data_IF_261516945394
#
_entry.id   IF_261516945394
#
_cell.length_a   1.000
_cell.length_b   1.000
_cell.length_c   1.000
_cell.angle_alpha   90.00
_cell.angle_beta   90.00
_cell.angle_gamma   90.00
#
_symmetry.space_group_name_H-M   'P 1'
#
loop_
_entity.id
_entity.type
_entity.pdbx_description
1 polymer ?
#
# COMPACT_ATOMS: atom_id res chain seq x y z
N UNK A 1 8.17 1.80 -13.41
CA UNK A 1 6.88 2.23 -13.40
C UNK A 1 6.11 2.01 -12.33
N UNK A 2 5.04 2.22 -12.30
CA UNK A 2 3.96 2.83 -10.91
C UNK A 2 2.51 2.31 -11.75
N UNK A 3 1.38 3.12 -10.86
CA UNK A 3 0.08 2.37 -11.53
C UNK A 3 -0.38 3.65 -11.04
N UNK A 4 -2.39 3.51 -11.91
CA UNK A 4 -3.29 4.69 -12.00
C UNK A 4 -3.51 4.35 -10.33
N UNK A 5 -3.57 5.66 -9.79
CA UNK A 5 -4.08 5.74 -8.03
C UNK A 5 -3.00 5.56 -6.79
N UNK A 6 -2.24 5.39 -7.68
CA UNK A 6 -0.94 4.77 -6.62
C UNK A 6 -0.38 5.97 -4.81
N UNK A 7 0.19 5.74 -4.02
CA UNK A 7 0.74 7.24 -3.89
C UNK A 7 1.68 6.10 -2.68
N UNK A 8 3.15 6.33 -3.24
CA UNK A 8 4.47 6.14 -2.80
C UNK A 8 5.46 7.16 -2.00
N UNK A 9 4.89 8.36 -1.84
CA UNK A 9 5.24 9.45 -1.20
C UNK A 9 5.27 10.40 -1.76
N UNK A 10 6.42 11.76 -1.12
CA UNK A 10 6.28 13.03 -1.72
C UNK A 10 7.59 13.40 -2.01
N UNK A 11 8.76 12.77 -1.81
CA UNK A 11 9.97 13.00 -2.25
C UNK A 11 10.38 13.14 -3.69
N UNK A 12 11.12 13.34 -4.19
CA UNK A 12 11.34 13.78 -5.63
C UNK A 12 11.04 12.47 -6.38
N UNK A 13 12.25 11.19 -5.88
CA UNK A 13 11.70 10.18 -6.84
C UNK A 13 10.11 9.15 -6.26
N UNK A 14 9.88 9.57 -5.09
CA UNK A 14 9.10 8.59 -4.95
C UNK A 14 7.29 9.46 -5.46
N UNK A 15 7.45 10.83 -5.68
CA UNK A 15 6.49 11.62 -5.96
C UNK A 15 6.54 11.17 -7.78
N UNK A 16 7.91 11.04 -8.30
CA UNK A 16 7.16 10.41 -9.24
C UNK A 16 6.71 9.34 -9.70
N UNK A 17 7.25 8.51 -9.10
CA UNK A 17 6.36 6.97 -9.02
C UNK A 17 4.64 7.44 -8.09
N UNK A 18 4.32 8.49 -7.66
CA UNK A 18 3.18 8.98 -7.56
C UNK A 18 2.24 9.25 -8.31
N UNK A 19 0.80 8.68 -8.91
CA UNK A 19 -0.05 8.89 -9.96
C UNK A 19 -0.68 10.41 -9.62
N UNK A 20 -0.75 10.60 -8.80
CA UNK A 20 -1.83 12.04 -8.31
C UNK A 20 -1.81 13.15 -8.75
N UNK A 21 -2.21 13.44 -9.76
CA UNK A 21 -1.47 14.75 -10.48
C UNK A 21 -1.29 16.30 -9.72
N UNK A 22 -2.73 16.38 -8.08
CA UNK A 22 -2.30 17.35 -7.31
C UNK A 22 -1.26 17.70 -6.38
N UNK A 23 -0.78 16.17 -6.41
CA UNK A 23 0.60 16.25 -5.64
C UNK A 23 1.85 16.66 -6.35
N UNK A 24 2.06 16.16 -7.53
CA UNK A 24 2.91 15.80 -8.71
C UNK A 24 3.15 17.61 -9.55
N UNK A 25 2.19 18.10 -9.93
CA UNK A 25 1.73 19.07 -10.39
C UNK A 25 2.78 20.61 -9.81
N UNK A 26 2.60 21.03 -8.65
CA UNK A 26 3.45 21.91 -7.78
C UNK A 26 5.01 21.88 -8.12
N UNK A 27 5.40 20.67 -8.05
CA UNK A 27 6.87 19.92 -8.52
C UNK A 27 7.36 19.69 -10.28
N UNK A 28 6.58 19.77 -11.17
CA UNK A 28 6.36 20.03 -12.51
C UNK A 28 7.80 20.86 -12.91
N UNK A 29 8.83 19.87 -13.95
CA UNK A 29 9.16 18.82 -14.11
C UNK A 29 9.61 17.65 -12.74
N UNK A 30 8.92 16.24 -12.47
CA UNK A 30 9.25 15.91 -11.67
C UNK A 30 10.24 15.07 -12.34
N UNK A 31 11.25 13.89 -11.34
CA UNK A 31 12.03 13.07 -11.87
C UNK A 31 11.27 12.29 -13.18
N UNK A 32 12.50 11.74 -14.21
CA UNK A 32 11.80 11.40 -15.57
C UNK A 32 12.20 9.89 -15.15
N UNK A 33 11.94 9.39 -16.38
CA UNK A 33 11.73 7.66 -16.23
C UNK A 33 10.54 6.87 -15.76
N UNK A 34 9.54 7.83 -14.75
CA UNK A 34 8.66 7.02 -14.55
C UNK A 34 7.26 7.27 -15.46
N UNK A 35 6.82 6.13 -15.49
CA UNK A 35 5.27 5.89 -16.31
C UNK A 35 4.21 5.14 -15.45
N UNK A 36 3.27 5.16 -16.18
CA UNK A 36 1.95 4.23 -15.26
C UNK A 36 1.61 3.43 -16.18
N UNK A 37 0.55 2.34 -15.53
CA UNK A 37 -0.36 1.60 -16.49
C UNK A 37 -1.52 1.72 -15.07
N UNK A 38 -2.64 1.07 -16.08
CA UNK A 38 -4.08 0.66 -15.00
C UNK A 38 -3.82 -0.06 -13.92
N UNK A 39 -4.10 0.23 -12.77
CA UNK A 39 -4.00 -0.73 -11.60
C UNK A 39 -4.79 -1.83 -11.91
N UNK A 40 -4.61 -2.68 -11.86
CA UNK A 40 -5.47 -4.48 -12.02
C UNK A 40 -5.36 -4.32 -13.80
N UNK A 41 -4.93 -3.72 -14.68
CA UNK A 41 -4.93 -4.05 -16.12
C UNK A 41 -3.18 -4.37 -16.44
N UNK A 42 -3.26 -5.99 -16.54
CA UNK A 42 -2.06 -6.99 -16.39
C UNK A 42 -1.60 -6.70 -18.31
N UNK A 43 -2.15 -6.56 -18.87
CA UNK A 43 -2.01 -6.38 -20.24
C UNK A 43 -1.66 -5.13 -20.49
N UNK A 44 -2.11 -4.37 -20.07
CA UNK A 44 -1.38 -2.92 -20.43
C UNK A 44 0.11 -3.37 -19.58
N UNK A 45 0.13 -3.77 -18.31
CA UNK A 45 1.48 -3.61 -17.58
C UNK A 45 2.71 -4.05 -18.31
N UNK A 46 2.35 -5.60 -18.93
CA UNK A 46 3.33 -6.39 -19.60
C UNK A 46 3.66 -5.37 -20.94
N UNK A 47 2.65 -5.00 -21.97
CA UNK A 47 3.24 -4.21 -22.74
C UNK A 47 4.30 -2.86 -22.36
N UNK A 48 4.16 -2.56 -21.09
CA UNK A 48 5.06 -1.61 -21.02
C UNK A 48 6.23 -2.05 -19.90
N UNK A 49 6.25 -3.29 -19.23
CA UNK A 49 7.40 -4.35 -19.00
C UNK A 49 8.27 -4.87 -19.96
N UNK A 50 9.07 -3.97 -20.00
CA UNK A 50 10.30 -4.40 -21.81
C UNK A 50 11.39 -4.99 -20.66
N UNK A 51 12.30 -5.59 -21.40
CA UNK A 51 13.97 -5.59 -21.10
C UNK A 51 14.37 -4.52 -21.41
N UNK A 52 15.67 -3.95 -20.58
CA UNK A 52 16.35 -2.41 -20.79
C UNK A 52 15.38 -1.36 -20.69
N UNK A 53 14.30 -1.55 -20.58
CA UNK A 53 13.43 -0.34 -20.50
C UNK A 53 12.62 0.13 -19.23
N UNK A 54 12.29 -1.16 -18.59
CA UNK A 54 11.58 -0.75 -17.18
C UNK A 54 12.85 -1.65 -16.07
N UNK A 55 13.48 -0.02 -15.07
CA UNK A 55 14.40 -1.44 -14.11
C UNK A 55 12.99 -1.97 -13.04
N UNK A 56 12.41 -0.88 -12.83
CA UNK A 56 11.31 -1.87 -11.61
C UNK A 56 10.30 -1.88 -11.40
N UNK A 57 8.84 -2.64 -11.29
CA UNK A 57 7.66 -2.21 -11.53
C UNK A 57 7.30 -2.33 -10.03
N UNK A 58 6.77 -1.13 -9.15
CA UNK A 58 5.97 -0.74 -8.30
C UNK A 58 4.67 -0.55 -8.14
N UNK A 59 4.21 -1.39 -6.98
CA UNK A 59 2.93 -1.62 -7.14
C UNK A 59 2.64 -2.01 -5.46
N UNK A 60 1.33 -1.41 -4.96
CA UNK A 60 0.90 -1.66 -3.67
C UNK A 60 0.13 -3.05 -3.49
N UNK A 61 -0.21 -4.23 -2.97
CA UNK A 61 -0.49 -5.10 -2.81
C UNK A 61 -2.20 -4.82 -2.85
N UNK A 62 -2.27 -3.92 -2.22
CA UNK A 62 -3.81 -2.91 -1.74
C UNK A 62 -3.69 -1.59 -2.07
N UNK A 63 -3.78 -1.03 -2.94
CA UNK A 63 -3.59 0.72 -2.78
C UNK A 63 -4.58 1.09 -1.83
N UNK A 64 -4.61 1.74 -0.34
CA UNK A 64 -4.90 2.59 0.65
C UNK A 64 -5.51 3.65 0.49
N UNK A 65 -4.68 4.67 -0.18
CA UNK A 65 -4.53 6.03 -1.04
C UNK A 65 -5.52 5.99 -2.02
N UNK A 66 -5.62 5.18 -2.55
CA UNK A 66 -5.46 4.79 -4.31
C UNK A 66 -7.62 4.63 -4.20
N UNK A 67 -7.96 4.42 -2.82
CA UNK A 67 -9.49 3.93 -2.46
C UNK A 67 -9.82 2.53 -2.15
N UNK A 68 -8.63 1.85 -1.41
CA UNK A 68 -8.84 0.71 -0.60
C UNK A 68 -9.16 -0.51 -1.65
N UNK A 69 -8.50 -0.26 -3.04
CA UNK A 69 -8.51 -1.21 -4.02
C UNK A 69 -7.24 -2.48 -3.80
N UNK A 70 -8.05 -3.79 -3.71
CA UNK A 70 -7.02 -4.76 -3.76
C UNK A 70 -6.36 -5.38 -4.90
N UNK A 71 -5.41 -5.37 -5.14
CA UNK A 71 -4.85 -6.75 -6.20
C UNK A 71 -6.17 -7.77 -6.26
N UNK A 72 -5.71 -8.57 -7.76
CA UNK A 72 -5.81 -10.16 -7.67
C UNK A 72 -4.92 -10.56 -8.01
N UNK A 73 -4.72 -12.10 -7.20
CA UNK A 73 -3.95 -12.94 -7.20
C UNK A 73 -3.03 -13.01 -8.84
N UNK A 74 -3.94 -13.25 -9.53
CA UNK A 74 -3.38 -13.27 -11.38
C UNK A 74 -2.90 -11.98 -11.69
N UNK A 75 -3.15 -10.84 -11.08
CA UNK A 75 -2.23 -9.61 -11.79
C UNK A 75 -1.24 -9.74 -11.01
N UNK A 76 -0.91 -10.04 -9.98
CA UNK A 76 0.26 -10.02 -9.36
C UNK A 76 1.46 -10.62 -9.44
N UNK A 77 0.41 -11.82 -9.52
CA UNK A 77 1.65 -13.13 -9.97
C UNK A 77 1.90 -12.87 -11.63
N UNK A 78 1.01 -12.41 -12.12
CA UNK A 78 1.46 -11.72 -13.92
C UNK A 78 2.48 -10.91 -14.24
N UNK A 79 2.76 -9.52 -12.74
CA UNK A 79 3.45 -9.15 -12.81
C UNK A 79 5.01 -9.50 -12.37
N UNK A 80 4.89 -10.36 -11.69
CA UNK A 80 6.19 -11.17 -11.16
C UNK A 80 6.44 -11.88 -12.62
N UNK A 81 5.64 -12.42 -13.24
CA UNK A 81 6.09 -13.44 -13.97
C UNK A 81 6.71 -12.34 -15.25
N UNK A 82 6.38 -11.30 -15.89
CA UNK A 82 6.30 -10.20 -16.55
C UNK A 82 7.83 -9.64 -15.70
N UNK A 83 7.79 -9.73 -14.84
CA UNK A 83 9.63 -8.69 -14.30
C UNK A 83 10.52 -10.20 -14.28
N UNK A 84 10.00 -11.05 -14.21
CA UNK A 84 11.31 -12.15 -14.69
C UNK A 84 11.88 -12.47 -16.27
N UNK A 85 10.47 -12.91 -16.62
CA UNK A 85 10.75 -12.42 -18.32
C UNK A 85 11.67 -11.17 -18.63
N UNK A 86 10.98 -9.98 -18.08
CA UNK A 86 12.03 -8.69 -18.48
C UNK A 86 13.45 -8.04 -17.84
N UNK A 87 13.91 -9.17 -16.73
CA UNK A 87 14.78 -8.99 -15.91
C UNK A 87 14.03 -7.89 -15.07
N UNK A 88 13.40 -7.48 -15.41
CA UNK A 88 13.05 -6.07 -13.77
C UNK A 88 12.85 -6.57 -12.80
N UNK A 89 12.82 -5.84 -11.72
CA UNK A 89 12.50 -6.08 -10.33
C UNK A 89 10.80 -5.83 -9.76
N UNK A 90 10.21 -6.70 -9.16
CA UNK A 90 8.98 -6.36 -8.62
C UNK A 90 9.33 -5.88 -7.20
N UNK A 91 8.11 -4.62 -7.51
CA UNK A 91 8.82 -3.72 -5.68
C UNK A 91 7.19 -3.90 -5.27
N UNK A 92 6.46 -4.28 -3.78
CA UNK A 92 5.77 -4.09 -3.24
C UNK A 92 6.07 -3.17 -2.09
N UNK A 93 5.40 -1.73 -2.62
CA UNK A 93 4.16 -1.25 -1.29
C UNK A 93 3.84 -1.57 -0.21
N UNK A 94 4.34 -1.98 0.66
CA UNK A 94 3.42 -2.69 1.51
C UNK A 94 3.45 -1.72 3.31
N UNK A 95 3.80 0.01 2.89
CA UNK A 95 3.92 0.45 3.80
C UNK A 95 2.59 1.11 4.48
N UNK A 96 1.21 0.45 3.66
CA UNK A 96 0.13 0.96 4.36
C UNK A 96 -0.83 -0.56 4.81
N UNK A 97 -1.08 -2.05 4.37
CA UNK A 97 -1.29 -2.70 3.76
C UNK A 97 -0.50 -4.12 4.37
N UNK A 98 1.00 -3.77 4.81
CA UNK A 98 1.91 -5.07 5.68
C UNK A 98 0.95 -4.87 7.12
N UNK A 99 2.63 -5.41 8.21
CA UNK A 99 2.53 -5.13 9.41
C UNK A 99 1.01 -5.61 10.09
N UNK A 100 0.66 -6.88 9.15
CA UNK A 100 -0.77 -7.57 10.00
C UNK A 100 -1.97 -6.54 9.60
N UNK A 101 -1.85 -5.77 8.76
CA UNK A 101 -3.27 -4.92 8.54
C UNK A 101 -4.54 -5.17 8.21
N UNK A 102 -3.80 -6.63 6.89
CA UNK A 102 -4.76 -7.38 5.96
C UNK A 102 -4.97 -8.82 6.82
N UNK A 103 -4.55 -8.58 8.21
CA UNK A 103 -4.28 -10.06 8.71
C UNK A 103 -3.21 -11.15 7.98
N UNK A 104 -2.65 -10.93 7.39
CA UNK A 104 -1.41 -11.44 7.56
C UNK A 104 -0.09 -10.56 7.80
N UNK A 105 0.68 -11.11 8.12
CA UNK A 105 1.78 -10.51 8.19
C UNK A 105 2.48 -9.40 7.29
N UNK A 106 2.59 -9.95 6.38
CA UNK A 106 2.87 -9.02 5.03
C UNK A 106 1.69 -9.48 3.92
N UNK A 107 1.10 -8.29 2.97
CA UNK A 107 -0.07 -8.53 2.51
C UNK A 107 -0.07 -9.57 1.16
N UNK A 108 1.43 -9.80 0.78
CA UNK A 108 1.84 -10.46 -0.44
C UNK A 108 1.78 -12.11 0.55
N UNK A 109 1.45 -12.43 1.40
CA UNK A 109 1.41 -13.38 1.88
C UNK A 109 0.04 -14.36 1.34
N UNK A 110 -0.91 -13.61 1.16
CA UNK A 110 -2.27 -13.92 0.89
C UNK A 110 -2.19 -14.02 -0.51
N UNK A 111 -1.37 -13.88 -1.50
CA UNK A 111 -1.36 -14.36 -2.83
C UNK A 111 -0.43 -14.76 -3.20
N UNK A 112 0.85 -15.50 -2.51
CA UNK A 112 1.98 -16.54 -2.62
C UNK A 112 2.93 -15.73 -3.89
N UNK A 113 2.96 -14.47 -3.92
CA UNK A 113 3.52 -14.06 -4.68
C UNK A 113 4.53 -12.86 -3.43
N UNK A 114 6.16 -13.27 -4.20
CA UNK A 114 7.18 -12.68 -3.39
C UNK A 114 7.36 -11.68 -4.25
N UNK A 115 8.14 -10.03 -3.67
CA UNK A 115 8.92 -9.29 -4.28
C UNK A 115 9.95 -9.61 -4.41
N UNK A 116 11.11 -8.31 -5.23
CA UNK A 116 12.45 -8.59 -5.27
C UNK A 116 12.97 -7.38 -4.18
N UNK A 117 12.14 -6.48 -3.74
CA UNK A 117 12.30 -5.27 -2.73
C UNK A 117 10.76 -4.96 -2.26
N UNK A 118 11.23 -4.77 -1.05
CA UNK A 118 9.16 -4.63 -0.66
C UNK A 118 9.44 -3.16 0.72
N UNK A 119 8.89 -1.85 0.91
CA UNK A 119 8.89 -1.13 1.74
C UNK A 119 8.26 -1.10 2.91
N UNK A 120 8.38 -0.66 4.08
CA UNK A 120 7.72 -0.63 5.07
C UNK A 120 7.43 0.56 6.00
N UNK A 121 6.90 1.26 6.46
CA UNK A 121 7.02 2.29 8.06
C UNK A 121 5.80 2.39 8.56
N UNK A 122 5.01 3.29 8.78
CA UNK A 122 3.70 3.44 9.51
C UNK A 122 3.67 2.81 10.77
N UNK A 123 3.07 1.54 10.86
CA UNK A 123 2.58 1.29 12.03
C UNK A 123 3.80 0.65 12.98
N UNK A 124 5.16 0.56 12.02
CA UNK A 124 6.26 -0.48 12.16
C UNK A 124 6.60 -0.12 13.95
N UNK A 125 6.92 1.32 14.08
CA UNK A 125 7.23 1.77 15.18
C UNK A 125 6.24 2.30 15.88
N UNK A 126 5.46 1.77 15.98
CA UNK A 126 3.98 2.04 16.66
C UNK A 126 3.91 3.80 16.84
N UNK A 127 4.13 4.40 15.51
CA UNK A 127 3.80 6.18 15.39
C UNK A 127 5.59 6.87 15.60
N UNK A 128 6.66 6.32 15.98
CA UNK A 128 7.85 6.81 15.66
C UNK A 128 8.17 6.94 14.49
N UNK A 129 8.79 7.72 13.66
CA UNK A 129 9.81 8.02 12.10
C UNK A 129 10.38 6.25 11.84
N UNK A 130 10.20 5.62 10.89
CA UNK A 130 11.14 4.66 10.75
C UNK A 130 10.22 4.11 9.57
N UNK A 131 11.96 4.26 8.63
CA UNK A 131 11.28 3.00 7.09
C UNK A 131 12.10 2.20 7.11
N UNK A 132 11.49 1.17 6.02
CA UNK A 132 12.40 -0.02 6.17
C UNK A 132 12.45 -0.80 4.54
N UNK A 133 13.69 -0.96 3.74
CA UNK A 133 13.65 -1.68 2.14
C UNK A 133 13.97 -2.92 2.86
N UNK A 134 13.24 -3.98 2.03
CA UNK A 134 13.70 -5.31 2.29
C UNK A 134 13.91 -5.50 1.07
N UNK A 135 15.09 -6.28 0.92
CA UNK A 135 15.30 -6.96 -0.43
C UNK A 135 16.22 -7.92 -0.15
N UNK A 136 16.15 -8.53 -1.57
CA UNK A 136 16.60 -10.22 -1.87
C UNK A 136 17.92 -9.78 -1.61
N UNK A 137 18.57 -11.23 -1.65
CA UNK A 137 20.47 -11.24 -2.16
C UNK A 137 20.53 -10.47 -3.68
N UNK A 138 19.74 -11.07 -4.41
CA UNK A 138 20.11 -10.28 -5.69
C UNK A 138 19.97 -9.30 -5.60
N UNK A 139 19.19 -8.59 -5.35
CA UNK A 139 19.48 -6.84 -4.61
C UNK A 139 20.64 -6.38 -4.12
N UNK A 140 20.19 -7.18 -3.01
CA UNK A 140 21.32 -6.59 -2.01
C UNK A 140 22.96 -6.17 -2.86
N UNK A 141 23.05 -7.56 -3.39
CA UNK A 141 24.15 -7.78 -3.91
C UNK A 141 24.60 -6.56 -5.06
N UNK A 142 23.95 -5.77 -5.66
CA UNK A 142 24.26 -4.47 -6.06
C UNK A 142 24.47 -3.56 -5.57
N UNK A 143 23.85 -2.68 -4.18
CA UNK A 143 24.46 -2.32 -3.11
C UNK A 143 25.79 -2.31 -2.84
N UNK A 144 26.59 -1.07 -3.07
CA UNK A 144 27.95 -1.36 -2.34
C UNK A 144 28.00 -0.19 -0.99
N UNK A 145 29.41 -0.46 -0.58
CA UNK A 145 29.62 0.23 0.44
C UNK A 145 29.85 1.68 0.43
N UNK A 146 28.96 2.35 0.70
CA UNK A 146 29.08 4.09 0.43
C UNK A 146 28.06 4.72 -0.52
N UNK A 147 27.01 3.83 -1.44
CA UNK A 147 26.00 3.51 -2.33
C UNK A 147 24.70 4.56 -1.65
N UNK A 148 24.56 4.14 0.02
CA UNK A 148 23.64 4.71 0.09
C UNK A 148 23.67 5.16 1.85
N UNK A 149 23.07 6.08 2.31
CA UNK A 149 23.33 6.30 4.08
C UNK A 149 22.35 7.70 4.06
N UNK A 150 22.23 6.79 5.71
CA UNK A 150 21.40 7.90 6.50
C UNK A 150 21.62 8.02 8.18
N UNK A 151 21.90 9.07 8.46
CA UNK A 151 22.04 9.55 9.79
C UNK A 151 21.68 8.99 10.78
N UNK A 152 20.25 8.95 10.81
CA UNK A 152 19.35 8.71 12.06
C UNK A 152 18.77 6.73 11.62
N UNK A 153 19.04 6.30 10.35
CA UNK A 153 18.61 4.81 10.07
C UNK A 153 18.98 3.82 10.57
N UNK A 154 18.30 2.80 11.48
CA UNK A 154 19.15 1.70 12.40
C UNK A 154 19.33 2.37 13.67
N UNK A 155 18.66 3.76 14.27
CA UNK A 155 18.57 4.30 15.62
C UNK A 155 18.42 3.01 16.88
N UNK A 156 18.94 3.22 17.52
CA UNK A 156 18.38 2.14 18.53
C UNK A 156 16.91 2.04 18.93
N UNK A 157 16.34 3.03 19.44
CA UNK A 157 15.58 3.54 20.21
C UNK A 157 14.39 3.24 19.02
N UNK A 158 14.54 3.78 17.79
CA UNK A 158 13.57 3.50 17.04
C UNK A 158 13.39 2.02 16.49
N UNK A 159 14.44 1.24 16.82
CA UNK A 159 14.35 -0.39 16.32
C UNK A 159 13.91 -0.81 17.47
N UNK A 160 14.17 -0.81 18.82
CA UNK A 160 13.26 -1.16 19.83
C UNK A 160 12.00 -1.00 19.73
N UNK A 161 11.54 0.16 19.40
CA UNK A 161 9.95 0.50 19.45
C UNK A 161 9.78 -0.40 18.09
N UNK A 162 10.11 -0.66 16.94
CA UNK A 162 9.55 -1.55 16.02
C UNK A 162 9.38 -3.28 16.08
N UNK A 163 10.68 -3.67 16.58
CA UNK A 163 11.05 -4.84 17.58
C UNK A 163 9.53 -5.09 18.44
N UNK A 164 9.15 -4.43 19.30
CA UNK A 164 7.95 -4.33 20.13
C UNK A 164 6.49 -4.03 19.95
N UNK A 165 6.62 -3.82 18.65
CA UNK A 165 5.59 -3.73 17.60
C UNK A 165 5.65 -5.66 16.61
N UNK A 166 6.55 -5.48 16.36
CA UNK A 166 6.65 -6.66 15.99
C UNK A 166 6.23 -8.10 16.85
N UNK A 167 6.69 -7.62 17.85
CA UNK A 167 6.61 -8.89 18.93
C UNK A 167 5.10 -9.00 19.39
N UNK A 168 4.39 -8.12 18.97
CA UNK A 168 3.25 -8.51 19.76
C UNK A 168 2.30 -8.65 18.51
N UNK A 169 2.58 -8.32 16.92
CA UNK A 169 2.00 -8.92 16.05
C UNK A 169 2.13 -10.06 15.45
N UNK A 170 3.43 -10.75 16.38
CA UNK A 170 3.64 -12.41 15.86
C UNK A 170 2.98 -13.30 17.44
N UNK A 171 2.17 -12.49 18.04
CA UNK A 171 1.60 -13.36 18.86
C UNK A 171 0.28 -14.02 18.86
N UNK A 172 1.02 -15.35 18.88
CA UNK A 172 -0.16 -16.54 18.54
C UNK A 172 -1.97 -15.21 18.41
N UNK A 173 -2.72 -15.96 17.62
CA UNK A 173 -3.91 -15.71 17.42
C UNK A 173 -4.09 -14.11 17.31
N UNK A 174 -2.83 -13.02 16.88
CA UNK A 174 -2.98 -11.92 16.49
C UNK A 174 -3.50 -11.34 15.55
N UNK A 175 -2.80 -12.11 14.29
CA UNK A 175 -3.31 -12.32 13.16
C UNK A 175 -4.90 -12.44 12.14
N UNK A 176 -5.17 -13.90 12.88
CA UNK A 176 -6.47 -14.33 12.95
C UNK A 176 -7.18 -13.60 13.67
N UNK A 177 -7.48 -12.77 14.80
CA UNK A 177 -7.90 -11.76 15.38
C UNK A 177 -7.96 -11.06 14.20
N UNK A 178 -6.88 -9.77 13.92
CA UNK A 178 -7.38 -9.08 12.92
C UNK A 178 -8.17 -8.79 11.82
N UNK A 179 -8.06 -10.65 10.96
CA UNK A 179 -9.29 -11.68 10.10
C UNK A 179 -10.28 -11.09 10.68
N UNK A 180 -10.68 -11.62 11.58
CA UNK A 180 -12.24 -12.71 12.09
C UNK A 180 -12.41 -10.29 12.26
N UNK A 181 -11.73 -9.52 13.11
CA UNK A 181 -12.53 -8.69 13.75
C UNK A 181 -13.15 -7.63 12.29
N UNK A 182 -11.86 -7.65 11.28
CA UNK A 182 -11.88 -7.03 9.46
C UNK A 182 -13.40 -7.70 9.13
N UNK A 183 -13.42 -8.56 9.09
CA UNK A 183 -14.62 -9.86 8.57
C UNK A 183 -15.72 -9.16 9.11
N UNK A 184 -15.76 -9.31 10.43
CA UNK A 184 -16.85 -8.73 11.31
C UNK A 184 -17.79 -7.27 11.11
N UNK A 185 -16.64 -6.64 11.10
CA UNK A 185 -16.64 -4.73 11.04
C UNK A 185 -17.07 -4.52 9.39
N UNK A 186 -16.54 -5.39 8.16
CA UNK A 186 -17.45 -5.23 7.43
C UNK A 186 -18.75 -5.39 6.64
N UNK A 187 -18.88 -7.01 7.48
CA UNK A 187 -20.15 -7.53 7.67
C UNK A 187 -21.28 -6.49 8.40
N UNK A 188 -21.00 -5.66 9.78
CA UNK A 188 -21.59 -4.96 10.25
C UNK A 188 -22.00 -3.71 9.36
N UNK A 189 -21.23 -3.24 8.83
CA UNK A 189 -21.31 -1.97 7.77
C UNK A 189 -22.07 -2.27 6.55
N UNK A 190 -22.22 -3.80 6.05
CA UNK A 190 -22.78 -4.06 4.57
C UNK A 190 -24.47 -3.78 5.47
N UNK A 191 -24.64 -4.63 6.55
CA UNK A 191 -26.11 -4.46 7.25
C UNK A 191 -26.58 -3.31 7.69
N UNK A 192 -26.03 -2.55 8.11
CA UNK A 192 -25.85 -1.24 8.77
C UNK A 192 -26.57 -0.13 7.62
N UNK A 193 -25.81 0.04 6.56
CA UNK A 193 -25.65 0.50 5.74
C UNK A 193 -26.72 0.08 4.46
N UNK A 194 -27.03 -1.27 4.28
CA UNK A 194 -28.31 -1.72 3.41
C UNK A 194 -29.04 -0.82 3.15
N UNK A 195 -29.42 -1.04 1.96
CA UNK A 195 -30.25 0.71 1.75
C UNK A 195 -30.33 1.68 1.67
N UNK A 196 -28.79 2.19 1.92
CA UNK A 196 -28.47 3.67 1.84
C UNK A 196 -27.94 3.85 0.02
N UNK A 197 -28.74 4.52 -0.53
CA UNK A 197 -28.48 4.47 -2.19
C UNK A 197 -27.45 5.15 -2.66
N UNK A 198 -26.83 5.81 -1.55
CA UNK A 198 -25.25 6.55 -1.69
C UNK A 198 -24.26 5.50 -1.85
N UNK A 199 -24.18 4.03 -0.85
CA UNK A 199 -23.08 3.63 -0.81
C UNK A 199 -23.21 2.79 -1.92
N UNK A 200 -21.78 2.49 -2.87
CA UNK A 200 -21.63 1.92 -3.80
C UNK A 200 -21.13 0.57 -3.42
N UNK A 201 -19.99 0.69 -2.75
CA UNK A 201 -19.20 -0.64 -2.18
C UNK A 201 -18.50 -0.38 -0.91
N UNK A 202 -18.78 -1.72 0.07
CA UNK A 202 -17.81 -1.59 0.93
C UNK A 202 -16.53 -2.70 1.06
N UNK A 203 -15.51 -2.21 0.79
CA UNK A 203 -14.55 -3.15 0.47
C UNK A 203 -12.98 -2.92 1.62
N UNK A 204 -12.47 -4.00 1.46
CA UNK A 204 -11.07 -3.99 1.83
C UNK A 204 -10.90 -5.45 3.04
N UNK A 205 -10.13 -6.01 3.38
CA UNK A 205 -9.39 -7.14 4.42
C UNK A 205 -8.16 -7.07 5.24
N UNK A 206 -8.98 -7.57 6.61
CA UNK A 206 -8.35 -7.36 8.06
C UNK A 206 -8.98 -5.95 8.34
N UNK A 207 -8.07 -5.47 8.58
CA UNK A 207 -8.91 -3.78 9.52
C UNK A 207 -8.23 -2.52 8.74
N UNK A 208 -7.83 -2.63 7.12
CA UNK A 208 -7.92 -1.74 6.30
C UNK A 208 -9.35 -1.54 5.61
N UNK A 209 -10.43 -1.09 5.39
CA UNK A 209 -11.67 -0.78 5.33
C UNK A 209 -12.56 0.32 4.53
N UNK A 210 -13.00 0.41 3.64
CA UNK A 210 -13.23 1.51 2.65
C UNK A 210 -15.02 1.74 2.56
N UNK A 211 -15.69 2.61 2.75
CA UNK A 211 -16.98 2.42 2.21
C UNK A 211 -16.82 3.67 0.53
N UNK A 212 -17.01 3.51 -0.10
CA UNK A 212 -17.32 4.10 -1.84
C UNK A 212 -18.66 4.56 -1.88
N UNK A 213 -18.63 5.78 -2.00
CA UNK A 213 -20.04 6.65 -2.48
C UNK A 213 -20.42 7.36 -3.53
N UNK A 214 -21.25 7.64 -3.95
CA UNK A 214 -21.61 7.88 -5.67
C UNK A 214 -21.29 9.65 -5.42
N UNK A 215 -21.26 10.19 -4.10
CA UNK A 215 -21.27 11.37 -3.34
C UNK A 215 -19.69 11.74 -2.51
N UNK A 216 -19.47 13.14 -2.69
CA UNK A 216 -18.21 12.99 -1.91
C UNK A 216 -17.80 12.50 -0.32
N UNK A 217 -17.15 12.25 0.13
CA UNK A 217 -17.63 11.49 1.12
C UNK A 217 -16.99 12.67 2.42
N UNK A 218 -16.61 13.86 1.90
CA UNK A 218 -16.12 14.84 3.26
C UNK A 218 -17.32 15.28 4.45
N UNK A 219 -18.24 15.25 3.72
CA UNK A 219 -19.28 15.85 5.19
C UNK A 219 -19.62 14.38 5.40
N UNK A 220 -19.56 13.04 5.65
CA UNK A 220 -19.75 12.14 6.12
C UNK A 220 -18.46 11.90 7.41
N UNK A 221 -17.37 12.45 6.62
CA UNK A 221 -15.92 12.46 7.15
C UNK A 221 -16.25 13.46 8.56
N UNK A 222 -16.67 14.71 7.90
CA UNK A 222 -17.23 15.70 9.06
C UNK A 222 -18.45 15.22 10.24
N UNK A 223 -19.60 14.51 9.88
CA UNK A 223 -20.66 13.92 10.79
C UNK A 223 -19.65 12.97 11.39
N UNK A 224 -18.92 12.13 11.09
CA UNK A 224 -18.13 11.30 12.27
C UNK A 224 -17.42 12.08 12.83
N UNK A 225 -16.97 12.71 12.53
CA UNK A 225 -15.94 13.66 13.83
C UNK A 225 -16.75 14.02 14.49
N UNK A 226 -17.72 15.10 14.39
CA UNK A 226 -19.03 15.14 15.24
C UNK A 226 -19.36 14.54 16.42
N UNK A 227 -19.27 13.04 16.20
CA UNK A 227 -19.44 12.18 16.75
C UNK A 227 -18.84 11.33 17.35
N UNK A 228 -17.27 11.72 17.22
CA UNK A 228 -16.14 11.24 17.99
C UNK A 228 -15.13 9.98 17.29
N UNK A 229 -15.97 9.98 16.01
CA UNK A 229 -15.20 8.87 15.16
C UNK A 229 -14.00 9.46 14.32
N UNK A 230 -13.03 9.33 14.58
CA UNK A 230 -12.45 9.75 13.48
C UNK A 230 -12.06 8.69 12.06
N UNK A 231 -12.37 9.30 10.97
CA UNK A 231 -12.56 8.80 9.78
C UNK A 231 -11.65 9.27 8.38
N UNK A 232 -11.02 8.63 7.50
CA UNK A 232 -10.23 9.44 6.54
C UNK A 232 -10.57 9.19 5.16
N UNK A 233 -10.19 10.00 3.87
CA UNK A 233 -10.89 10.22 2.66
C UNK A 233 -9.86 8.89 2.01
N UNK A 234 -10.22 8.54 1.01
CA UNK A 234 -9.19 7.69 0.01
C UNK A 234 -9.89 7.93 -1.64
N UNK A 235 -9.28 7.64 -2.21
CA UNK A 235 -9.72 7.26 -3.31
C UNK A 235 -9.85 9.23 -4.36
N UNK A 236 -10.65 9.50 -4.90
CA UNK A 236 -10.95 10.49 -5.69
C UNK A 236 -11.85 11.88 -4.48
N UNK A 237 -11.74 11.05 -2.86
CA UNK A 237 -12.40 11.47 -2.27
C UNK A 237 -13.71 11.11 -2.18
N UNK A 238 -14.32 10.46 -2.58
CA UNK A 238 -15.30 9.79 -2.11
C UNK A 238 -15.43 8.06 -1.82
N UNK A 239 -14.30 8.27 -1.18
CA UNK A 239 -14.53 6.72 -0.07
C UNK A 239 -13.75 7.13 1.44
N UNK A 240 -14.62 6.75 2.10
CA UNK A 240 -14.75 6.96 4.05
C UNK A 240 -13.50 5.67 4.04
N UNK A 241 -12.31 6.05 4.48
CA UNK A 241 -11.45 4.84 4.80
C UNK A 241 -11.53 4.82 6.72
N UNK A 242 -11.21 3.87 7.24
CA UNK A 242 -11.01 3.37 8.47
C UNK A 242 -9.58 2.34 8.46
N UNK A 243 -8.95 2.79 9.12
CA UNK A 243 -7.57 1.63 9.12
C UNK A 243 -7.30 1.77 10.89
N UNK A 244 -8.00 0.85 11.43
CA UNK A 244 -8.22 0.37 13.05
C UNK A 244 -7.07 -0.83 13.83
#
# INVERSE_FOLDING_TARGET
MSFTNCFHGRTMGSLALTSKVQYREPFAPVMPGATFAEYGNLEEAKKVIQSGKIAAVFVEPMQGEGGIHSATKEFLQGLRDACDEAGALLVFDEVQCGLGRTGYLWAYEAYGVVPDIMTLAKPLAGGLPIGVVLVTEKVASAINYGDHGTTFGGGPLVCQAALTTLDKIQKPGFLAEVAKKGENFKQLLSTKLSGNAHVKEIRGIGLIVGIELDVPAGPLVDACLDRGVIVLTAGKGNVVRQCC
#
